data_IF_984774138707
#
_entry.id   IF_984774138707
#
_cell.length_a   1.000
_cell.length_b   1.000
_cell.length_c   1.000
_cell.angle_alpha   90.00
_cell.angle_beta   90.00
_cell.angle_gamma   90.00
#
_symmetry.space_group_name_H-M   'P 1'
#
loop_
_entity.id
_entity.type
_entity.pdbx_description
1 polymer ?
#
# COMPACT_ATOMS: atom_id res chain seq x y z
N UNK A 1 -7.21 -18.33 17.31
CA UNK A 1 -6.47 -18.38 15.79
C UNK A 1 -8.04 -17.61 15.18
N UNK A 2 -6.96 -16.60 13.97
CA UNK A 2 -7.20 -15.81 13.92
C UNK A 2 -7.05 -16.00 12.15
N UNK A 3 -7.99 -15.00 11.33
CA UNK A 3 -7.44 -15.18 9.92
C UNK A 3 -7.04 -13.90 9.57
N UNK A 4 -5.74 -14.15 8.89
CA UNK A 4 -4.79 -12.69 9.28
C UNK A 4 -4.89 -12.57 7.53
N UNK A 5 -5.07 -11.33 6.74
CA UNK A 5 -4.91 -10.91 5.65
C UNK A 5 -4.10 -10.23 5.03
N UNK A 6 -2.70 -10.19 4.07
CA UNK A 6 -1.88 -9.50 4.04
C UNK A 6 -1.92 -8.60 2.80
N UNK A 7 -2.15 -7.52 2.87
CA UNK A 7 -2.13 -6.88 1.53
C UNK A 7 -0.45 -5.66 1.37
N UNK A 8 -0.05 -6.28 0.40
CA UNK A 8 1.30 -5.80 -0.48
C UNK A 8 1.65 -5.31 -1.34
N UNK A 9 2.13 -5.00 -1.94
CA UNK A 9 2.71 -4.82 -3.46
C UNK A 9 3.57 -5.82 -4.14
N UNK A 10 3.74 -6.16 -5.48
CA UNK A 10 4.10 -7.59 -5.58
C UNK A 10 5.43 -7.08 -5.78
N UNK A 11 6.71 -6.20 -5.87
CA UNK A 11 7.72 -6.07 -5.86
C UNK A 11 8.60 -6.92 -5.03
N UNK A 12 9.41 -7.45 -5.04
CA UNK A 12 9.87 -8.20 -4.52
C UNK A 12 10.71 -7.43 -2.72
N UNK A 13 10.50 -6.02 -3.04
CA UNK A 13 11.39 -5.44 -1.19
C UNK A 13 10.23 -6.00 -0.57
N UNK A 14 8.94 -5.52 -0.59
CA UNK A 14 7.47 -5.95 -0.41
C UNK A 14 7.46 -7.25 -0.35
N UNK A 15 7.18 -8.07 -0.69
CA UNK A 15 6.23 -9.30 -0.98
C UNK A 15 7.23 -10.26 0.13
N UNK A 16 8.67 -10.28 -0.05
CA UNK A 16 10.01 -10.96 0.55
C UNK A 16 9.27 -10.66 2.68
N UNK A 17 9.10 -9.67 2.86
CA UNK A 17 9.23 -9.40 4.22
C UNK A 17 7.92 -9.96 4.71
N UNK A 18 7.25 -9.38 4.32
CA UNK A 18 5.20 -9.55 4.30
C UNK A 18 4.85 -10.99 4.17
N UNK A 19 5.82 -11.97 3.01
CA UNK A 19 5.20 -13.49 2.88
C UNK A 19 6.21 -13.88 4.47
N UNK A 20 7.62 -13.75 4.79
CA UNK A 20 8.08 -14.17 5.82
C UNK A 20 7.11 -13.74 7.19
N UNK A 21 7.21 -12.65 7.51
CA UNK A 21 5.86 -12.17 8.63
C UNK A 21 4.51 -13.09 8.55
N UNK A 22 4.19 -13.45 7.24
CA UNK A 22 2.91 -14.21 7.28
C UNK A 22 3.02 -15.52 8.00
N UNK A 23 4.60 -16.35 7.20
CA UNK A 23 4.73 -17.59 6.81
C UNK A 23 4.67 -17.80 9.23
N UNK A 24 5.94 -16.59 9.58
CA UNK A 24 6.08 -16.65 11.34
C UNK A 24 4.17 -16.45 11.61
N UNK A 25 3.38 -15.73 11.35
CA UNK A 25 2.49 -15.85 11.99
C UNK A 25 1.63 -17.32 11.88
N UNK A 26 1.58 -17.70 10.47
CA UNK A 26 1.22 -19.31 10.40
C UNK A 26 1.87 -20.05 11.01
N UNK A 27 3.14 -19.99 11.46
CA UNK A 27 3.78 -20.80 12.55
C UNK A 27 3.21 -20.97 14.36
N UNK A 28 2.87 -19.63 14.51
CA UNK A 28 1.75 -19.25 15.56
C UNK A 28 0.27 -19.43 15.69
N UNK A 29 0.12 -20.71 14.62
CA UNK A 29 -1.52 -20.94 14.61
C UNK A 29 -2.47 -20.16 13.89
N UNK A 30 -2.04 -19.07 13.34
CA UNK A 30 -2.78 -17.93 12.78
C UNK A 30 -3.17 -18.84 11.19
N UNK A 31 -4.44 -18.37 10.57
CA UNK A 31 -4.39 -18.78 8.94
C UNK A 31 -4.00 -17.20 8.71
N UNK A 32 -3.24 -17.40 6.79
CA UNK A 32 -2.77 -16.50 6.54
C UNK A 32 -2.62 -16.28 5.18
N UNK A 33 -3.73 -15.17 4.36
CA UNK A 33 -4.23 -15.08 3.54
C UNK A 33 -3.62 -13.94 2.53
N UNK A 34 -2.66 -13.68 1.30
CA UNK A 34 -2.67 -12.88 1.11
C UNK A 34 -3.20 -12.27 -0.28
N UNK A 35 -3.55 -11.37 -0.57
CA UNK A 35 -4.69 -10.48 -1.04
C UNK A 35 -3.67 -9.82 -2.28
N UNK A 36 -3.56 -9.58 -3.28
CA UNK A 36 -3.01 -9.44 -4.40
C UNK A 36 -3.07 -9.70 -5.76
N UNK A 37 -1.79 -9.08 -6.67
CA UNK A 37 -2.47 -9.32 -8.23
C UNK A 37 -1.49 -10.37 -8.37
N UNK A 38 -2.02 -11.02 -9.42
CA UNK A 38 -1.48 -12.18 -9.86
C UNK A 38 0.05 -12.67 -10.18
N UNK A 39 1.13 -12.00 -9.96
CA UNK A 39 2.17 -11.99 -9.97
C UNK A 39 2.96 -11.80 -8.58
N UNK A 40 1.90 -12.01 -7.50
CA UNK A 40 2.97 -12.82 -6.09
C UNK A 40 2.34 -14.01 -6.14
N UNK A 41 1.42 -14.49 -7.04
CA UNK A 41 0.69 -16.37 -6.21
C UNK A 41 1.93 -17.10 -6.16
N UNK A 42 2.67 -17.10 -7.19
CA UNK A 42 4.18 -18.30 -6.89
C UNK A 42 4.71 -17.98 -6.39
N UNK A 43 5.08 -16.97 -5.21
CA UNK A 43 6.01 -16.70 -4.32
C UNK A 43 5.46 -16.82 -2.89
N UNK A 44 3.48 -16.36 -2.69
CA UNK A 44 3.38 -16.87 -1.54
C UNK A 44 2.67 -17.77 -1.02
N UNK A 45 2.45 -18.66 -2.39
CA UNK A 45 2.18 -20.44 -2.34
C UNK A 45 3.16 -21.14 -2.01
N UNK A 46 4.62 -20.67 -2.49
CA UNK A 46 5.85 -20.80 -2.22
C UNK A 46 6.30 -21.10 -0.74
N UNK A 47 5.57 -19.85 -0.07
CA UNK A 47 5.73 -19.67 1.12
C UNK A 47 5.11 -20.29 2.37
N UNK A 48 4.06 -21.08 1.73
CA UNK A 48 3.29 -21.53 2.12
C UNK A 48 1.97 -21.08 2.94
N UNK A 49 1.53 -19.84 2.41
CA UNK A 49 0.57 -18.79 2.47
C UNK A 49 -0.89 -19.31 1.99
N UNK A 50 -1.97 -19.04 1.87
CA UNK A 50 -2.88 -18.58 1.07
C UNK A 50 -2.87 -17.84 0.05
N UNK A 51 -3.42 -17.59 -1.39
CA UNK A 51 -3.59 -16.27 -2.05
C UNK A 51 -4.89 -16.49 -2.60
N UNK A 52 -5.24 -14.58 -2.49
CA UNK A 52 -5.99 -14.23 -3.39
C UNK A 52 -5.82 -13.22 -4.23
N UNK A 53 -6.22 -13.74 -5.68
CA UNK A 53 -6.45 -12.91 -6.78
C UNK A 53 -7.14 -11.69 -6.70
N UNK A 54 -6.79 -10.73 -6.98
CA UNK A 54 -7.60 -9.17 -7.65
C UNK A 54 -7.13 -8.32 -8.62
N UNK A 55 -7.54 -7.77 -9.02
CA UNK A 55 -7.36 -6.92 -10.69
C UNK A 55 -6.03 -7.94 -11.70
N UNK A 56 -7.28 -9.27 -11.84
CA UNK A 56 -7.15 -10.08 -12.53
C UNK A 56 -7.17 -9.37 -14.36
N UNK A 57 -7.90 -8.95 -14.44
CA UNK A 57 -7.97 -7.70 -15.85
C UNK A 57 -6.96 -6.58 -16.07
N UNK A 58 -7.04 -6.15 -15.32
CA UNK A 58 -5.92 -4.96 -15.05
C UNK A 58 -4.12 -5.47 -14.70
N UNK A 59 -4.02 -6.11 -14.23
CA UNK A 59 -2.52 -6.68 -13.76
C UNK A 59 -2.84 -8.39 -13.83
N UNK A 60 -2.63 -8.94 -15.08
CA UNK A 60 -2.58 -10.07 -15.15
C UNK A 60 -1.37 -10.66 -14.99
N UNK A 61 -0.95 -11.86 -15.11
CA UNK A 61 0.49 -12.37 -14.71
C UNK A 61 1.22 -12.15 -16.02
N UNK A 62 2.53 -11.19 -15.55
CA UNK A 62 3.88 -10.71 -16.32
C UNK A 62 3.40 -9.35 -16.28
N UNK A 63 2.07 -8.34 -15.81
CA UNK A 63 1.92 -7.09 -15.84
C UNK A 63 3.17 -6.60 -15.06
N UNK A 64 3.83 -7.11 -13.47
CA UNK A 64 4.82 -6.68 -12.94
C UNK A 64 6.21 -6.10 -13.95
N UNK A 65 6.48 -7.55 -14.30
CA UNK A 65 8.10 -7.58 -14.84
C UNK A 65 7.63 -6.66 -16.24
N UNK A 66 6.74 -5.91 -16.98
CA UNK A 66 6.23 -5.09 -17.91
C UNK A 66 6.41 -3.99 -17.64
N UNK A 67 5.57 -3.53 -16.20
CA UNK A 67 5.73 -2.63 -15.56
C UNK A 67 7.33 -2.07 -15.46
N UNK A 68 8.06 -2.79 -14.77
CA UNK A 68 9.22 -2.74 -14.44
C UNK A 68 10.31 -2.08 -15.74
N UNK A 69 10.31 -3.15 -16.59
CA UNK A 69 10.63 -3.13 -17.98
C UNK A 69 10.48 -1.60 -19.02
N UNK A 70 9.08 -1.27 -18.49
CA UNK A 70 8.66 0.20 -19.43
C UNK A 70 9.12 1.13 -18.09
N UNK A 71 9.17 0.97 -16.92
CA UNK A 71 10.35 1.89 -15.86
C UNK A 71 11.26 2.10 -16.18
N UNK A 72 11.89 1.16 -16.00
CA UNK A 72 13.63 0.82 -16.36
C UNK A 72 14.07 1.97 -17.94
N UNK A 73 12.93 1.97 -18.71
CA UNK A 73 13.32 2.66 -20.33
C UNK A 73 13.03 4.20 -19.91
N UNK A 74 12.79 4.74 -18.97
CA UNK A 74 12.24 6.40 -18.17
C UNK A 74 12.90 6.98 -17.40
N UNK A 75 13.25 8.11 -17.29
CA UNK A 75 14.07 8.77 -16.28
C UNK A 75 13.15 9.98 -15.79
N UNK A 76 13.80 10.85 -14.75
CA UNK A 76 13.15 11.88 -13.96
C UNK A 76 11.86 12.08 -13.81
N UNK A 77 11.25 13.13 -14.85
CA UNK A 77 9.75 13.17 -14.47
C UNK A 77 8.68 11.75 -15.28
N UNK A 78 9.33 11.74 -16.10
CA UNK A 78 8.19 10.75 -16.75
C UNK A 78 8.34 9.55 -16.04
N UNK A 79 9.54 8.76 -15.44
CA UNK A 79 9.53 7.61 -14.42
C UNK A 79 8.72 8.00 -13.58
N UNK A 80 8.86 9.41 -12.95
CA UNK A 80 7.81 9.60 -11.53
C UNK A 80 6.46 9.53 -11.61
N UNK A 81 5.97 10.46 -13.07
CA UNK A 81 4.69 9.97 -13.68
C UNK A 81 4.22 8.90 -13.96
N UNK A 82 4.89 8.25 -14.48
CA UNK A 82 4.64 6.35 -14.58
C UNK A 82 4.33 5.80 -13.37
N UNK A 83 4.86 5.88 -12.39
CA UNK A 83 5.16 5.32 -11.12
C UNK A 83 3.97 6.00 -10.26
N UNK A 84 3.58 7.19 -10.32
CA UNK A 84 2.19 7.61 -9.87
C UNK A 84 1.46 7.55 -10.53
N UNK A 85 1.12 6.93 -11.92
CA UNK A 85 -0.20 6.18 -12.60
C UNK A 85 -0.26 4.62 -12.22
N UNK A 86 0.80 4.19 -12.31
CA UNK A 86 1.07 2.49 -11.55
C UNK A 86 0.04 2.49 -10.58
N UNK A 87 1.04 3.13 -9.61
CA UNK A 87 0.18 3.29 -7.92
C UNK A 87 -1.33 3.64 -7.82
N UNK A 88 -2.26 4.86 -8.82
CA UNK A 88 -3.13 5.04 -9.11
C UNK A 88 -4.01 3.74 -9.78
N UNK A 89 -3.22 3.17 -10.72
CA UNK A 89 -4.39 2.28 -11.24
C UNK A 89 -4.47 1.25 -10.18
N UNK A 90 -3.23 0.37 -9.56
CA UNK A 90 -2.89 -0.39 -7.80
C UNK A 90 -4.06 -0.33 -6.86
N UNK A 91 -3.91 1.43 -6.83
CA UNK A 91 -4.57 1.57 -5.07
C UNK A 91 -6.29 1.40 -5.78
N UNK A 92 -6.58 1.90 -7.43
CA UNK A 92 -7.92 1.85 -7.55
C UNK A 92 -8.29 0.22 -7.66
N UNK A 93 -7.89 -0.38 -8.29
CA UNK A 93 -7.61 -1.92 -8.29
C UNK A 93 -8.23 -2.79 -6.42
N UNK A 94 -7.21 -2.17 -5.88
CA UNK A 94 -7.56 -2.68 -4.34
C UNK A 94 -8.63 -1.94 -3.71
N UNK A 95 -9.11 -1.17 -3.70
CA UNK A 95 -10.14 0.08 -3.51
C UNK A 95 -11.75 -0.38 -4.18
N UNK A 96 -11.46 -0.92 -5.49
CA UNK A 96 -12.85 -1.77 -5.58
C UNK A 96 -12.74 -3.29 -5.74
N UNK A 97 -12.05 -4.22 -5.44
CA UNK A 97 -11.85 -5.76 -5.53
C UNK A 97 -11.63 -6.45 -4.30
N UNK A 98 -10.65 -5.53 -3.29
CA UNK A 98 -9.89 -6.18 -2.00
C UNK A 98 -11.21 -6.25 -0.95
N UNK A 99 -11.77 -5.19 -0.51
CA UNK A 99 -13.15 -5.32 0.38
C UNK A 99 -14.13 -6.76 0.28
N UNK A 100 -14.23 -7.38 -0.95
CA UNK A 100 -14.79 -8.44 -1.27
C UNK A 100 -14.28 -9.65 -1.26
N UNK A 101 -12.88 -9.37 -1.74
CA UNK A 101 -11.99 -10.81 -1.36
C UNK A 101 -11.70 -10.97 0.09
N UNK A 102 -11.60 -9.54 0.84
CA UNK A 102 -11.34 -9.80 2.46
C UNK A 102 -12.37 -10.41 2.70
N UNK A 103 -13.35 -9.80 2.78
CA UNK A 103 -15.14 -10.38 3.24
C UNK A 103 -15.46 -12.00 2.97
N UNK A 104 -15.10 -12.11 2.13
CA UNK A 104 -15.54 -13.39 1.25
C UNK A 104 -14.30 -14.54 1.92
N UNK A 105 -13.00 -14.57 2.39
CA UNK A 105 -12.17 -14.96 2.64
C UNK A 105 -12.53 -15.14 4.57
N UNK A 106 -13.17 -14.68 4.77
CA UNK A 106 -13.59 -14.90 6.70
C UNK A 106 -12.11 -13.92 7.14
N UNK A 107 -11.72 -13.43 6.77
CA UNK A 107 -10.28 -12.11 7.27
C UNK A 107 -11.29 -11.29 8.45
N UNK A 108 -10.26 -11.39 9.81
CA UNK A 108 -10.29 -10.89 10.73
C UNK A 108 -9.61 -9.51 11.21
N UNK A 109 -8.43 -9.44 10.83
CA UNK A 109 -7.28 -8.69 11.09
C UNK A 109 -6.83 -8.38 9.56
N UNK A 110 -6.07 -7.21 9.60
CA UNK A 110 -4.97 -6.86 8.07
C UNK A 110 -3.32 -6.51 9.04
N UNK A 111 -2.45 -6.92 8.04
CA UNK A 111 -1.32 -6.36 7.94
C UNK A 111 -1.08 -5.84 6.69
N UNK A 112 -0.98 -4.02 6.65
CA UNK A 112 -1.06 -3.83 5.65
C UNK A 112 0.52 -3.12 4.81
N UNK A 113 0.96 -3.32 3.96
CA UNK A 113 2.49 -2.44 3.94
C UNK A 113 2.51 -1.05 3.97
N UNK A 114 2.97 -0.10 3.72
CA UNK A 114 2.71 1.40 3.82
C UNK A 114 2.67 1.99 2.62
N UNK A 115 2.95 1.12 1.40
CA UNK A 115 3.09 1.07 -0.30
C UNK A 115 1.69 0.44 -0.92
N UNK A 116 0.86 0.09 -0.18
CA UNK A 116 -0.52 -0.42 -0.20
C UNK A 116 -1.19 0.44 -0.04
N UNK A 117 -1.36 1.59 -1.08
CA UNK A 117 -2.37 2.60 -0.60
C UNK A 117 -3.27 2.97 -1.04
N UNK A 118 -4.32 3.10 -0.12
CA UNK A 118 -5.59 2.40 0.38
C UNK A 118 -5.84 1.52 1.58
N UNK A 119 -4.92 0.65 1.55
CA UNK A 119 -5.00 -0.61 2.33
C UNK A 119 -5.54 -0.26 3.87
N UNK A 120 -5.36 0.41 4.55
CA UNK A 120 -5.95 1.26 5.72
C UNK A 120 -7.06 1.49 5.38
N UNK A 121 -7.37 2.47 4.60
CA UNK A 121 -8.79 2.75 4.20
C UNK A 121 -9.89 1.73 4.05
N UNK A 122 -9.25 0.40 3.51
CA UNK A 122 -10.02 -1.25 3.42
C UNK A 122 -10.51 -1.28 4.55
N UNK A 123 -9.10 -1.43 5.67
CA UNK A 123 -9.37 -2.18 6.92
C UNK A 123 -10.52 -1.25 8.02
N UNK A 124 -10.29 -0.18 7.81
CA UNK A 124 -11.53 1.02 8.31
C UNK A 124 -12.45 0.55 7.53
N UNK A 125 -13.08 1.12 6.45
CA UNK A 125 -14.52 0.70 5.78
C UNK A 125 -14.91 -0.72 6.37
N UNK A 126 -14.15 -1.69 6.25
CA UNK A 126 -14.39 -2.90 6.83
C UNK A 126 -14.46 -3.15 8.29
N UNK A 127 -14.19 -2.71 9.29
CA UNK A 127 -14.08 -1.95 10.46
C UNK A 127 -13.58 -3.27 11.52
N UNK A 128 -11.90 -3.75 10.47
CA UNK A 128 -11.58 -4.78 10.62
C UNK A 128 -10.01 -4.11 11.37
N UNK A 129 -9.53 -4.59 12.64
CA UNK A 129 -8.37 -3.94 12.99
C UNK A 129 -7.11 -4.45 12.00
N UNK A 130 -6.28 -3.52 11.88
CA UNK A 130 -5.26 -4.01 11.01
C UNK A 130 -3.89 -2.93 11.74
N UNK A 131 -2.49 -3.42 11.18
CA UNK A 131 -1.15 -2.91 11.38
C UNK A 131 -0.45 -2.41 10.19
N UNK A 132 -0.32 -1.31 10.15
CA UNK A 132 1.25 -0.57 9.09
C UNK A 132 2.06 -1.76 8.90
N UNK A 133 2.68 -2.10 8.00
CA UNK A 133 3.99 -2.56 8.04
C UNK A 133 5.17 -1.94 7.20
N UNK A 134 6.43 -1.32 7.81
CA UNK A 134 6.68 -0.46 7.03
C UNK A 134 8.14 -1.08 5.99
N UNK A 135 8.25 -1.80 5.13
CA UNK A 135 9.06 -3.05 4.52
C UNK A 135 9.93 -1.92 3.90
N UNK A 136 10.16 -0.63 3.53
CA UNK A 136 10.97 0.25 3.29
C UNK A 136 11.07 1.48 4.26
N UNK A 137 11.70 2.45 3.56
CA UNK A 137 11.49 3.68 4.18
C UNK A 137 10.32 4.53 4.29
N UNK A 138 10.10 4.86 6.05
CA UNK A 138 8.76 5.12 6.21
C UNK A 138 8.64 6.34 5.58
N UNK A 139 7.18 6.79 5.23
CA UNK A 139 6.53 7.75 4.62
C UNK A 139 6.92 9.28 5.27
N UNK A 140 6.93 8.88 6.60
CA UNK A 140 6.89 10.11 7.38
C UNK A 140 7.58 11.19 7.02
N UNK A 141 7.08 12.43 7.57
CA UNK A 141 7.46 13.77 7.04
C UNK A 141 8.05 14.53 8.42
N UNK A 142 8.81 14.81 7.96
CA UNK A 142 9.95 15.39 8.86
C UNK A 142 10.84 17.15 8.12
N UNK A 143 10.22 18.36 8.12
CA UNK A 143 11.27 19.07 7.36
C UNK A 143 12.19 19.01 7.82
N UNK A 144 12.71 18.47 8.79
CA UNK A 144 14.31 18.43 9.29
C UNK A 144 15.32 17.35 8.17
N UNK A 145 14.26 16.27 7.49
CA UNK A 145 14.98 15.50 6.95
C UNK A 145 14.86 15.56 5.39
N UNK A 146 15.30 15.45 4.26
CA UNK A 146 14.86 15.45 2.76
C UNK A 146 13.63 14.59 2.78
N UNK A 147 13.09 14.67 1.51
CA UNK A 147 11.86 14.06 1.21
C UNK A 147 12.68 12.88 0.34
N UNK A 148 12.28 11.47 0.92
CA UNK A 148 12.70 10.28 0.58
C UNK A 148 13.13 10.00 -0.50
N UNK A 149 12.32 10.53 -1.77
CA UNK A 149 12.49 10.43 -3.10
C UNK A 149 13.61 11.00 -3.44
N UNK A 150 14.57 11.87 -2.71
CA UNK A 150 15.38 13.14 -3.51
C UNK A 150 16.66 12.58 -2.97
N UNK A 151 17.32 12.92 -3.76
CA UNK A 151 18.92 12.69 -3.45
C UNK A 151 19.97 13.74 -2.72
N UNK A 152 18.91 14.66 -1.96
CA UNK A 152 19.36 16.09 -1.38
C UNK A 152 20.11 15.49 0.12
N UNK A 153 21.27 15.50 0.20
CA UNK A 153 21.64 15.69 1.78
C UNK A 153 21.08 16.52 2.85
N UNK A 154 21.23 15.90 4.02
CA UNK A 154 20.77 16.33 5.10
C UNK A 154 22.05 17.37 5.29
N UNK A 155 20.80 19.32 5.29
CA UNK A 155 20.96 20.14 6.18
C UNK A 155 20.22 20.69 7.05
N UNK A 156 20.25 20.77 8.45
CA UNK A 156 19.72 20.88 10.03
C UNK A 156 19.31 22.76 9.56
N UNK A 157 20.00 23.19 8.71
CA UNK A 157 19.93 24.97 8.69
C UNK A 157 18.55 25.23 8.02
N UNK A 158 18.06 26.59 8.73
CA UNK A 158 16.56 26.95 8.00
C UNK A 158 16.31 27.07 6.58
N UNK A 159 17.55 27.09 5.44
CA UNK A 159 17.49 27.20 4.54
C UNK A 159 17.00 25.19 3.89
N UNK A 160 17.55 24.81 4.27
CA UNK A 160 17.30 23.08 4.52
C UNK A 160 16.11 22.60 5.03
N UNK A 161 15.76 22.86 5.53
CA UNK A 161 14.05 22.93 6.20
C UNK A 161 13.52 23.38 5.55
N UNK A 162 13.35 24.96 4.79
CA UNK A 162 12.52 25.28 3.73
C UNK A 162 12.76 24.76 2.34
N UNK A 163 13.93 24.43 2.16
CA UNK A 163 14.59 23.60 1.06
C UNK A 163 12.85 22.19 1.07
N UNK A 164 12.99 21.43 2.14
CA UNK A 164 12.29 20.35 2.16
C UNK A 164 11.16 20.44 2.60
N UNK A 165 10.41 21.52 3.09
CA UNK A 165 8.89 21.84 2.92
C UNK A 165 8.77 22.00 1.45
N UNK A 166 9.65 22.48 0.73
CA UNK A 166 8.98 22.62 -0.60
C UNK A 166 8.85 21.62 -1.31
N UNK A 167 9.63 20.79 -1.24
CA UNK A 167 10.22 19.44 -1.70
C UNK A 167 8.80 18.67 -1.34
N UNK A 168 8.66 18.49 0.11
CA UNK A 168 7.12 18.08 0.42
C UNK A 168 5.81 17.91 -0.45
N UNK A 169 5.88 19.79 -0.13
CA UNK A 169 4.33 20.47 -0.94
C UNK A 169 4.37 19.98 -2.49
N UNK A 170 5.66 19.83 -3.30
CA UNK A 170 5.50 19.46 -4.70
C UNK A 170 5.01 17.82 -4.89
N UNK A 171 5.68 17.00 -3.62
CA UNK A 171 5.71 15.77 -3.78
C UNK A 171 3.69 15.62 -3.53
N UNK A 172 3.52 16.54 -2.54
CA UNK A 172 2.03 16.36 -2.55
C UNK A 172 1.07 16.43 -3.60
N UNK A 173 1.73 17.78 -4.32
CA UNK A 173 1.20 18.33 -5.97
C UNK A 173 0.65 16.85 -6.69
N UNK A 174 2.12 16.54 -6.55
CA UNK A 174 2.24 15.22 -7.93
C UNK A 174 1.65 13.82 -7.16
N UNK A 175 1.42 13.54 -5.61
CA UNK A 175 0.73 12.59 -5.46
C UNK A 175 -0.91 12.53 -4.66
N UNK A 176 -1.35 14.01 -5.60
CA UNK A 176 -3.29 14.32 -5.25
C UNK A 176 -4.20 13.31 -6.51
N UNK A 177 -3.52 12.46 -7.21
CA UNK A 177 -4.21 12.03 -8.46
C UNK A 177 -4.51 10.39 -7.10
N UNK A 178 -3.44 10.16 -6.27
CA UNK A 178 -4.06 8.97 -5.51
C UNK A 178 -4.39 9.65 -4.31
N UNK A 179 -4.43 10.78 -3.44
CA UNK A 179 -4.73 10.88 -2.49
C UNK A 179 -6.62 11.11 -2.79
N UNK A 180 -6.75 11.69 -4.21
CA UNK A 180 -7.77 11.91 -4.87
C UNK A 180 -8.90 10.83 -4.84
N UNK A 181 -8.31 9.63 -4.63
CA UNK A 181 -8.92 8.41 -4.75
C UNK A 181 -9.51 7.95 -3.39
N UNK A 182 -8.59 7.95 -2.40
CA UNK A 182 -8.99 7.66 -1.03
C UNK A 182 -9.70 8.63 -0.58
N UNK A 183 -9.49 9.88 -0.48
CA UNK A 183 -10.67 10.78 -0.08
C UNK A 183 -12.19 10.97 0.77
N UNK A 184 -12.28 10.64 -0.83
CA UNK A 184 -13.72 10.68 -0.97
C UNK A 184 -14.37 9.48 -0.31
N UNK A 185 -13.59 8.19 -0.47
CA UNK A 185 -14.35 6.86 0.66
C UNK A 185 -14.00 7.37 1.95
N UNK A 186 -12.72 7.85 2.76
CA UNK A 186 -12.61 7.91 3.99
C UNK A 186 -13.91 9.48 4.36
N UNK A 187 -13.75 10.30 3.66
CA UNK A 187 -15.37 11.29 3.91
C UNK A 187 -16.46 10.81 4.05
N UNK A 188 -16.84 9.87 3.02
CA UNK A 188 -18.33 9.32 3.07
C UNK A 188 -18.24 7.89 4.90
N UNK A 189 -17.02 7.64 4.97
CA UNK A 189 -16.76 6.98 6.12
C UNK A 189 -17.30 7.86 7.26
N UNK A 190 -16.24 8.72 7.30
CA UNK A 190 -16.45 9.47 8.53
C UNK A 190 -17.51 10.20 8.72
N UNK A 191 -17.93 10.68 7.69
CA UNK A 191 -19.82 10.84 7.90
C UNK A 191 -20.62 9.90 8.75
N UNK A 192 -20.48 8.76 8.06
CA UNK A 192 -21.20 7.34 8.54
C UNK A 192 -20.34 7.07 10.18
N UNK A 193 -19.25 7.24 10.08
CA UNK A 193 -18.74 7.21 11.48
C UNK A 193 -19.13 7.71 12.83
N UNK A 194 -19.21 9.13 12.75
CA UNK A 194 -19.56 10.26 13.70
C UNK A 194 -20.82 10.12 14.39
N UNK A 195 -21.66 8.96 13.51
CA UNK A 195 -23.07 8.81 13.95
C UNK A 195 -22.89 7.31 15.30
N UNK A 196 -21.57 6.67 15.46
CA UNK A 196 -21.56 5.86 16.17
C UNK A 196 -20.25 6.10 17.39
N UNK A 197 -19.52 7.38 17.38
CA UNK A 197 -18.47 7.62 18.45
C UNK A 197 -19.47 8.92 19.23
N UNK A 198 -20.41 9.04 19.74
CA UNK A 198 -21.34 9.69 20.49
C UNK A 198 -22.16 9.29 21.11
N UNK A 199 -22.45 7.65 21.40
CA UNK A 199 -23.12 6.67 22.43
C UNK A 199 -22.08 6.10 23.42
N UNK A 200 -21.46 6.34 24.34
CA UNK A 200 -20.72 5.33 25.03
C UNK A 200 -19.81 5.95 26.23
#
# INVERSE_FOLDING_TARGET
>A
MTHIGLLCPTASGHLNPMTTLGYELKQRGHRVTLIGTMDAQSKVLAAGLEFRAIGEIDFPAGSSAEALSNLGKLSGLDAFRYTVGLFKRLTTTYLNEAPSAIKNAGIEALLVDQASFGGSTIAELLNLPFVSVCCALMFNRDVKAPPFITSWSFAPSWWGRLRNQLGYRLIDQLAKQITGLINPILRTFLKKGRKKLFIG
#
